data_IF_559555351804
#
_entry.id   IF_559555351804
#
_cell.length_a   1.000
_cell.length_b   1.000
_cell.length_c   1.000
_cell.angle_alpha   90.00
_cell.angle_beta   90.00
_cell.angle_gamma   90.00
#
_symmetry.space_group_name_H-M   'P 1'
#
loop_
_entity.id
_entity.type
_entity.pdbx_description
1 polymer ?
#
# COMPACT_ATOMS: atom_id res chain seq x y z
N UNK A 1 14.06 8.45 -43.39
CA UNK A 1 14.65 7.47 -44.00
C UNK A 1 13.90 6.37 -44.38
N UNK A 2 13.78 6.33 -45.42
CA UNK A 2 12.92 4.65 -46.13
C UNK A 2 13.57 4.37 -46.92
N UNK A 3 14.16 3.54 -46.42
CA UNK A 3 15.01 2.51 -47.12
C UNK A 3 14.27 1.38 -48.32
N UNK A 4 14.82 1.43 -49.46
CA UNK A 4 14.72 1.02 -50.73
C UNK A 4 13.83 -0.15 -50.64
N UNK A 5 12.63 -0.06 -51.26
CA UNK A 5 11.98 -1.12 -51.84
C UNK A 5 10.92 -2.12 -51.46
N UNK A 6 9.77 -1.26 -50.02
CA UNK A 6 8.66 -1.65 -49.88
C UNK A 6 7.90 -2.80 -49.70
N UNK A 7 8.79 -3.51 -48.92
CA UNK A 7 8.30 -4.28 -47.82
C UNK A 7 8.38 -3.46 -46.58
N UNK A 8 7.15 -3.53 -45.84
CA UNK A 8 7.23 -3.40 -44.58
C UNK A 8 8.12 -4.10 -43.55
N UNK A 9 9.27 -3.73 -43.02
CA UNK A 9 10.21 -4.58 -42.06
C UNK A 9 9.70 -4.72 -40.97
N UNK A 10 8.64 -5.97 -40.78
CA UNK A 10 8.73 -6.54 -39.50
C UNK A 10 8.90 -5.99 -38.29
N UNK A 11 8.25 -5.78 -37.61
CA UNK A 11 9.12 -5.15 -36.26
C UNK A 11 9.55 -6.34 -35.23
N UNK A 12 11.09 -5.61 -34.71
CA UNK A 12 11.95 -6.82 -33.78
C UNK A 12 11.08 -7.64 -32.68
N UNK A 13 9.72 -7.82 -33.06
CA UNK A 13 8.89 -8.73 -32.02
C UNK A 13 9.96 -9.78 -31.40
N UNK A 14 9.90 -9.87 -29.70
CA UNK A 14 10.46 -10.67 -29.16
C UNK A 14 9.49 -12.39 -29.55
N UNK A 15 10.15 -13.31 -28.90
CA UNK A 15 9.89 -14.46 -29.01
C UNK A 15 9.03 -14.76 -27.73
N UNK A 16 7.88 -14.45 -27.59
CA UNK A 16 6.49 -14.84 -26.35
C UNK A 16 5.88 -16.16 -26.20
N UNK A 17 5.59 -16.61 -25.37
CA UNK A 17 4.76 -17.40 -24.48
C UNK A 17 4.23 -17.15 -23.04
N UNK A 18 2.97 -17.75 -22.88
CA UNK A 18 2.49 -17.84 -21.63
C UNK A 18 2.23 -19.78 -21.07
N UNK A 19 2.31 -19.46 -19.17
CA UNK A 19 1.86 -20.51 -18.92
C UNK A 19 0.52 -20.01 -18.25
N UNK A 20 0.06 -21.51 -17.85
CA UNK A 20 -1.01 -21.39 -17.04
C UNK A 20 -0.86 -21.84 -15.76
N UNK A 21 -1.07 -21.40 -14.05
CA UNK A 21 -0.55 -22.62 -13.38
C UNK A 21 -2.11 -22.48 -12.39
N UNK A 22 -1.93 -23.80 -11.60
CA UNK A 22 -2.93 -23.76 -10.82
C UNK A 22 -2.64 -23.12 -9.85
N UNK A 23 -3.14 -22.45 -8.95
CA UNK A 23 -2.94 -21.49 -7.26
C UNK A 23 -3.37 -22.79 -6.20
N UNK A 24 -2.80 -22.39 -5.28
CA UNK A 24 -2.68 -22.77 -3.98
C UNK A 24 -3.86 -21.77 -2.89
N UNK A 25 -4.77 -22.36 -2.93
CA UNK A 25 -6.06 -21.34 -2.08
C UNK A 25 -5.91 -20.22 -2.58
N UNK A 26 -6.04 -18.82 -1.29
CA UNK A 26 -6.24 -17.67 -2.02
C UNK A 26 -5.31 -16.68 -2.55
N UNK A 27 -3.98 -17.74 -2.82
CA UNK A 27 -2.91 -16.57 -3.47
C UNK A 27 -1.91 -17.71 -3.84
N UNK A 28 -0.81 -17.17 -4.74
CA UNK A 28 -0.27 -18.23 -5.37
C UNK A 28 1.43 -17.92 -5.53
N UNK A 29 2.15 -18.68 -4.97
CA UNK A 29 3.39 -18.89 -4.30
C UNK A 29 4.00 -19.43 -5.97
N UNK A 30 4.47 -18.26 -6.53
CA UNK A 30 5.60 -18.37 -7.54
C UNK A 30 6.89 -18.77 -6.60
N UNK A 31 7.29 -17.98 -5.35
CA UNK A 31 9.10 -18.21 -4.87
C UNK A 31 8.88 -18.99 -4.24
N UNK A 32 7.99 -20.54 -4.30
CA UNK A 32 7.69 -21.23 -2.98
C UNK A 32 8.92 -22.48 -3.23
N UNK A 33 9.34 -23.37 -2.07
CA UNK A 33 9.88 -24.50 -2.61
C UNK A 33 9.52 -25.97 -3.52
N UNK A 34 8.03 -25.42 -3.98
CA UNK A 34 7.45 -26.02 -5.43
C UNK A 34 7.79 -24.90 -5.86
N UNK A 35 7.65 -25.59 -7.25
CA UNK A 35 7.28 -24.50 -8.72
C UNK A 35 5.52 -24.66 -8.54
N UNK A 36 5.69 -24.08 -8.97
CA UNK A 36 3.92 -23.64 -9.20
C UNK A 36 3.17 -25.05 -10.25
N UNK A 37 2.12 -25.89 -9.87
CA UNK A 37 2.07 -26.90 -11.07
C UNK A 37 1.25 -26.08 -12.39
N UNK A 38 2.22 -26.19 -13.37
CA UNK A 38 1.53 -25.79 -14.50
C UNK A 38 0.79 -26.61 -15.21
N UNK A 39 -0.59 -26.00 -15.40
CA UNK A 39 -1.68 -27.43 -16.31
C UNK A 39 -1.25 -26.79 -17.54
N UNK A 40 -0.69 -25.99 -18.49
CA UNK A 40 -0.66 -25.91 -19.62
C UNK A 40 0.00 -24.47 -19.83
N UNK A 41 1.28 -25.12 -21.21
CA UNK A 41 2.47 -24.03 -21.60
C UNK A 41 2.23 -23.94 -23.16
N UNK A 42 1.98 -22.51 -23.70
CA UNK A 42 2.01 -22.00 -25.24
C UNK A 42 3.48 -22.48 -25.97
N UNK A 43 3.14 -22.95 -26.83
CA UNK A 43 4.57 -22.95 -27.74
C UNK A 43 5.13 -21.23 -27.72
N UNK A 44 6.16 -21.18 -27.99
CA UNK A 44 7.07 -20.05 -28.14
C UNK A 44 7.08 -19.72 -29.58
N UNK A 45 6.73 -18.72 -29.84
CA UNK A 45 6.22 -17.95 -31.07
C UNK A 45 7.04 -16.71 -31.23
N UNK A 46 7.42 -16.31 -32.34
CA UNK A 46 7.61 -14.87 -32.30
C UNK A 46 6.79 -13.92 -33.29
N UNK A 47 6.38 -13.06 -33.21
CA UNK A 47 4.97 -12.33 -33.39
C UNK A 47 4.29 -11.21 -32.32
N UNK A 48 3.22 -10.73 -32.68
CA UNK A 48 2.44 -9.32 -32.11
C UNK A 48 1.49 -10.48 -31.36
N UNK A 49 1.67 -11.59 -30.85
CA UNK A 49 0.55 -12.58 -30.25
C UNK A 49 1.06 -14.18 -30.27
N UNK A 50 0.51 -14.70 -29.03
CA UNK A 50 0.17 -16.01 -28.65
C UNK A 50 -1.47 -16.28 -28.42
N UNK A 51 -1.80 -17.12 -28.81
CA UNK A 51 -3.31 -17.82 -28.23
C UNK A 51 -3.05 -19.38 -27.08
N UNK A 52 -3.92 -19.66 -26.86
CA UNK A 52 -4.18 -20.97 -26.26
C UNK A 52 -5.47 -21.01 -25.62
N UNK A 53 -5.98 -21.86 -26.83
CA UNK A 53 -7.72 -22.57 -26.58
C UNK A 53 -7.38 -23.99 -24.79
N UNK A 54 -7.89 -23.06 -23.89
CA UNK A 54 -7.97 -23.70 -22.33
C UNK A 54 -9.34 -24.42 -22.73
N UNK A 55 -9.38 -25.80 -22.86
CA UNK A 55 -10.79 -26.26 -21.92
C UNK A 55 -11.45 -25.88 -21.18
N UNK A 56 -12.46 -27.08 -20.46
CA UNK A 56 -12.98 -27.05 -19.19
C UNK A 56 -11.71 -27.18 -18.33
N UNK A 57 -11.37 -25.77 -17.30
CA UNK A 57 -10.78 -25.69 -16.03
C UNK A 57 -12.19 -25.97 -15.30
N UNK A 58 -11.55 -27.30 -14.41
CA UNK A 58 -12.13 -27.30 -12.93
C UNK A 58 -12.64 -26.16 -12.06
N UNK A 59 -13.98 -25.98 -11.90
CA UNK A 59 -14.27 -25.15 -10.82
C UNK A 59 -14.15 -25.33 -9.32
N UNK A 60 -12.84 -25.66 -9.27
CA UNK A 60 -12.53 -25.88 -7.72
C UNK A 60 -12.16 -24.44 -7.00
N UNK A 61 -12.32 -24.50 -5.64
CA UNK A 61 -11.58 -23.15 -5.56
C UNK A 61 -10.68 -22.74 -5.36
N UNK A 62 -9.72 -23.42 -6.51
CA UNK A 62 -8.38 -22.84 -6.53
C UNK A 62 -8.57 -21.14 -8.05
N UNK A 63 -7.82 -20.51 -7.27
CA UNK A 63 -7.38 -19.43 -8.59
C UNK A 63 -6.14 -20.15 -9.83
N UNK A 64 -6.44 -19.45 -10.50
CA UNK A 64 -5.12 -19.64 -11.87
C UNK A 64 -4.54 -18.72 -12.01
N UNK A 65 -3.56 -19.06 -12.29
CA UNK A 65 -2.54 -17.32 -12.76
C UNK A 65 -2.14 -17.82 -14.50
N UNK A 66 -1.99 -16.99 -15.02
CA UNK A 66 -1.80 -16.66 -16.34
C UNK A 66 0.06 -15.71 -16.41
N UNK A 67 1.16 -16.40 -16.79
CA UNK A 67 2.26 -15.97 -16.44
C UNK A 67 3.36 -15.66 -17.82
N UNK A 68 3.21 -14.77 -18.43
CA UNK A 68 3.32 -14.15 -19.56
C UNK A 68 5.20 -14.26 -19.57
N UNK A 69 5.94 -14.53 -20.42
CA UNK A 69 7.47 -14.70 -20.74
C UNK A 69 7.32 -14.63 -21.74
N UNK A 70 9.18 -14.67 -21.72
CA UNK A 70 9.90 -14.31 -23.07
C UNK A 70 10.56 -15.12 -23.12
N UNK A 71 11.33 -15.53 -24.40
CA UNK A 71 12.45 -16.73 -24.37
C UNK A 71 13.50 -16.71 -23.28
N UNK A 72 13.76 -15.08 -23.80
CA UNK A 72 15.31 -14.62 -23.00
C UNK A 72 14.82 -14.04 -21.98
N UNK A 73 15.68 -14.26 -20.70
CA UNK A 73 15.60 -13.52 -19.98
C UNK A 73 16.05 -11.69 -19.86
N UNK A 74 15.76 -10.71 -19.16
CA UNK A 74 15.81 -9.21 -19.50
C UNK A 74 15.11 -8.73 -20.66
N UNK A 75 14.32 -9.13 -21.27
CA UNK A 75 13.62 -8.81 -22.63
C UNK A 75 13.07 -7.84 -22.12
N UNK A 76 12.92 -6.28 -22.37
CA UNK A 76 11.77 -5.54 -22.06
C UNK A 76 10.71 -6.03 -23.20
N UNK A 77 9.61 -6.15 -22.66
CA UNK A 77 8.33 -5.94 -23.67
C UNK A 77 7.30 -5.82 -22.94
N UNK A 78 6.14 -4.78 -23.81
CA UNK A 78 5.12 -4.38 -23.49
C UNK A 78 3.55 -5.26 -24.07
N UNK A 79 3.04 -6.08 -23.30
CA UNK A 79 2.15 -6.78 -23.54
C UNK A 79 0.42 -6.55 -22.91
N UNK A 80 -0.45 -7.25 -23.50
CA UNK A 80 -1.73 -7.18 -23.28
C UNK A 80 -2.16 -9.10 -23.21
N UNK A 81 -2.78 -8.83 -22.34
CA UNK A 81 -3.23 -10.54 -22.37
C UNK A 81 -5.02 -10.32 -22.28
N UNK A 82 -5.84 -10.68 -23.24
CA UNK A 82 -7.30 -10.96 -23.18
C UNK A 82 -7.79 -12.34 -22.84
N UNK A 83 -8.60 -12.84 -22.36
CA UNK A 83 -9.15 -13.66 -21.80
C UNK A 83 -10.51 -14.03 -22.46
N UNK A 84 -10.70 -15.08 -23.13
CA UNK A 84 -12.36 -15.07 -23.91
C UNK A 84 -13.07 -16.40 -22.50
N UNK A 85 -14.16 -16.25 -22.06
CA UNK A 85 -14.84 -16.84 -21.00
C UNK A 85 -16.57 -17.28 -21.18
N UNK A 86 -16.67 -18.31 -21.30
CA UNK A 86 -18.19 -18.61 -21.44
C UNK A 86 -18.96 -18.15 -20.03
N UNK A 87 -18.60 -17.69 -18.85
CA UNK A 87 -18.61 -17.49 -17.85
C UNK A 87 -18.23 -16.22 -17.12
N UNK A 88 -18.66 -15.87 -16.62
CA UNK A 88 -18.36 -14.52 -15.79
C UNK A 88 -16.83 -14.85 -14.84
N UNK A 89 -16.08 -13.94 -15.10
CA UNK A 89 -14.88 -14.65 -14.00
C UNK A 89 -14.49 -13.08 -13.54
N UNK A 90 -13.29 -13.46 -12.04
CA UNK A 90 -12.81 -11.92 -11.63
C UNK A 90 -11.25 -12.28 -12.07
N UNK A 91 -10.96 -10.84 -12.80
CA UNK A 91 -9.65 -11.06 -13.50
C UNK A 91 -8.85 -9.90 -11.95
N UNK A 92 -7.56 -10.45 -11.76
CA UNK A 92 -6.93 -9.41 -11.03
C UNK A 92 -5.26 -9.52 -11.34
N UNK A 93 -4.62 -8.55 -11.76
CA UNK A 93 -3.29 -7.97 -11.76
C UNK A 93 -2.57 -8.20 -10.64
N UNK A 94 -2.54 -9.56 -10.50
CA UNK A 94 -1.41 -9.66 -9.57
C UNK A 94 -0.18 -8.76 -9.79
N UNK A 95 0.54 -8.29 -8.69
CA UNK A 95 1.55 -7.55 -8.32
C UNK A 95 3.10 -8.68 -7.67
N UNK A 96 3.53 -8.67 -8.68
CA UNK A 96 4.45 -10.14 -7.85
C UNK A 96 5.49 -9.48 -6.38
N UNK A 97 5.78 -8.20 -6.55
CA UNK A 97 6.08 -6.92 -5.60
C UNK A 97 5.37 -6.96 -4.23
N UNK A 98 4.11 -7.62 -4.65
CA UNK A 98 2.83 -7.10 -3.60
C UNK A 98 2.53 -8.69 -2.85
N UNK A 99 3.26 -9.31 -3.88
CA UNK A 99 2.79 -11.11 -2.88
C UNK A 99 3.44 -11.52 -1.69
N UNK A 100 4.93 -10.16 -1.53
CA UNK A 100 5.81 -10.74 -0.32
C UNK A 100 5.56 -10.45 0.57
N UNK A 101 4.29 -10.72 1.21
CA UNK A 101 3.82 -10.31 2.89
C UNK A 101 3.33 -11.59 3.00
N UNK A 102 3.83 -12.33 4.29
CA UNK A 102 3.56 -13.19 4.86
C UNK A 102 2.12 -13.98 5.01
N UNK A 103 1.34 -14.50 4.17
CA UNK A 103 0.38 -15.63 4.50
C UNK A 103 0.08 -15.45 5.71
N UNK A 104 -0.12 -15.46 6.96
CA UNK A 104 -1.04 -15.75 8.07
C UNK A 104 -0.90 -17.87 7.70
N UNK A 105 -1.01 -18.21 6.69
CA UNK A 105 -0.52 -19.47 6.80
C UNK A 105 0.41 -19.99 6.52
N UNK A 106 1.16 -19.58 5.45
CA UNK A 106 2.75 -20.03 5.30
C UNK A 106 3.76 -19.31 6.27
N UNK A 107 3.95 -18.66 7.06
CA UNK A 107 4.80 -18.14 7.83
C UNK A 107 6.69 -18.29 8.27
N UNK A 108 6.90 -17.80 7.06
CA UNK A 108 7.86 -16.81 6.18
C UNK A 108 7.57 -15.38 7.36
N UNK A 109 8.76 -14.78 7.24
CA UNK A 109 9.03 -13.40 7.99
C UNK A 109 9.22 -12.05 6.80
N UNK A 110 8.78 -12.01 5.54
CA UNK A 110 8.91 -10.95 4.24
C UNK A 110 8.08 -9.83 4.52
N UNK A 111 6.96 -9.97 5.38
CA UNK A 111 5.88 -9.03 5.56
C UNK A 111 6.44 -8.31 6.86
N UNK A 112 7.05 -8.11 6.99
CA UNK A 112 7.48 -6.96 8.67
C UNK A 112 8.20 -5.66 7.40
N UNK A 113 8.39 -5.90 5.83
CA UNK A 113 9.53 -5.12 5.52
C UNK A 113 8.42 -4.53 5.21
N UNK A 114 7.60 -4.87 4.46
CA UNK A 114 6.41 -3.36 3.83
C UNK A 114 5.75 -2.71 5.30
N UNK A 115 5.30 -3.23 6.17
CA UNK A 115 5.39 -2.37 7.93
C UNK A 115 6.31 -1.49 7.74
N UNK A 116 7.85 -1.89 7.82
CA UNK A 116 8.43 -1.34 7.47
C UNK A 116 8.37 0.15 6.82
N UNK A 117 8.48 -0.43 4.96
CA UNK A 117 8.24 0.56 4.20
C UNK A 117 7.27 1.70 4.28
N UNK A 118 6.06 1.25 4.71
CA UNK A 118 4.40 1.76 5.04
C UNK A 118 5.13 3.01 6.61
N UNK A 119 6.09 2.62 7.39
CA UNK A 119 6.20 3.11 8.17
C UNK A 119 7.09 4.03 7.94
N UNK A 120 8.56 4.19 7.04
CA UNK A 120 9.40 5.51 6.14
C UNK A 120 8.41 6.11 5.41
N UNK A 121 7.54 5.86 4.92
CA UNK A 121 6.55 6.58 4.13
C UNK A 121 6.01 7.37 4.80
N UNK A 122 5.26 7.16 6.06
CA UNK A 122 4.79 8.39 6.91
C UNK A 122 5.51 8.77 7.48
N UNK A 123 7.42 8.23 8.30
CA UNK A 123 8.26 9.14 8.34
C UNK A 123 8.66 10.61 7.64
N UNK A 124 8.53 10.19 6.58
CA UNK A 124 8.87 11.32 5.32
C UNK A 124 8.04 12.37 5.05
N UNK A 125 6.79 11.59 4.95
CA UNK A 125 5.58 12.32 5.39
C UNK A 125 5.26 13.75 6.61
N UNK A 126 5.93 12.97 7.40
CA UNK A 126 6.07 13.51 9.08
C UNK A 126 7.32 14.47 8.96
N UNK A 127 8.49 14.10 8.41
CA UNK A 127 9.40 14.98 8.46
C UNK A 127 9.27 16.27 7.10
N UNK A 128 8.51 15.85 5.91
CA UNK A 128 7.67 17.39 5.59
C UNK A 128 7.08 17.84 5.76
N UNK A 129 5.79 17.18 6.81
CA UNK A 129 5.25 18.54 7.35
C UNK A 129 5.95 18.87 8.56
N UNK A 130 6.44 18.92 8.97
CA UNK A 130 7.76 19.58 10.28
C UNK A 130 8.52 20.49 9.41
N UNK A 131 8.84 19.81 8.45
CA UNK A 131 9.62 21.49 7.79
C UNK A 131 8.74 22.68 7.26
N UNK A 132 7.52 22.01 6.71
CA UNK A 132 6.34 22.97 6.70
C UNK A 132 6.01 24.14 7.34
N UNK A 133 5.91 23.39 8.78
CA UNK A 133 5.68 24.26 9.81
C UNK A 133 6.83 25.11 10.13
N UNK A 134 8.12 24.58 10.23
CA UNK A 134 8.94 25.37 10.60
C UNK A 134 9.27 26.50 9.71
N UNK A 135 8.92 26.33 7.99
CA UNK A 135 9.19 27.28 7.21
C UNK A 135 8.13 28.39 7.60
N UNK A 136 6.81 28.06 7.93
CA UNK A 136 5.52 28.55 8.25
C UNK A 136 5.96 29.55 9.30
N UNK A 137 6.72 28.77 10.89
CA UNK A 137 7.59 29.45 11.35
C UNK A 137 8.57 30.78 11.37
N UNK A 138 9.60 30.63 10.47
CA UNK A 138 9.98 31.18 9.57
C UNK A 138 9.39 32.53 9.01
N UNK A 139 8.16 32.04 8.25
CA UNK A 139 7.63 32.97 7.65
C UNK A 139 6.94 34.25 8.41
N UNK A 140 6.33 33.75 9.18
CA UNK A 140 5.33 33.96 9.96
C UNK A 140 6.30 34.64 11.67
N UNK A 141 7.13 33.98 11.83
CA UNK A 141 7.95 34.32 13.29
C UNK A 141 9.03 35.21 13.48
N UNK A 142 9.69 35.30 12.12
CA UNK A 142 10.62 36.00 11.85
C UNK A 142 10.38 37.94 11.38
N UNK A 143 9.32 37.65 10.90
CA UNK A 143 8.63 39.19 11.25
C UNK A 143 7.64 39.60 11.34
N UNK A 144 7.84 40.53 12.86
CA UNK A 144 8.77 41.44 13.16
C UNK A 144 8.45 42.37 12.60
N UNK A 145 7.48 42.51 11.58
CA UNK A 145 7.50 43.50 10.18
C UNK A 145 5.98 44.52 9.96
N UNK A 146 5.25 44.14 11.58
CA UNK A 146 4.11 44.65 11.66
C UNK A 146 4.05 45.60 12.73
N UNK A 147 5.03 45.69 13.57
CA UNK A 147 5.06 46.34 14.98
C UNK A 147 5.97 47.49 15.03
N UNK A 148 6.11 47.82 13.88
CA UNK A 148 6.90 49.03 14.27
C UNK A 148 6.74 51.16 13.69
N UNK A 149 4.78 50.29 13.51
CA UNK A 149 4.58 52.34 13.40
C UNK A 149 3.29 51.77 14.26
N UNK A 150 3.19 50.46 15.10
CA UNK A 150 1.65 50.90 15.71
C UNK A 150 1.82 51.41 17.20
N UNK A 151 2.58 52.34 17.51
CA UNK A 151 2.85 52.97 19.03
C UNK A 151 1.33 53.67 19.39
N UNK A 152 0.68 53.68 18.43
CA UNK A 152 -0.23 54.66 18.78
C UNK A 152 -2.07 54.19 18.23
N UNK A 153 -2.12 52.79 17.65
CA UNK A 153 -3.56 53.12 17.56
C UNK A 153 -3.74 51.41 18.13
N UNK A 154 -5.13 51.57 18.81
CA UNK A 154 -5.28 50.48 20.15
C UNK A 154 -5.60 48.92 19.59
N UNK A 155 -5.07 48.20 19.90
CA UNK A 155 -5.38 46.90 20.32
C UNK A 155 -6.53 46.53 19.48
N UNK A 156 -6.08 45.77 18.35
CA UNK A 156 -6.47 44.92 17.25
C UNK A 156 -6.57 43.59 17.56
N UNK A 157 -7.29 42.94 18.41
CA UNK A 157 -7.69 41.78 18.63
C UNK A 157 -7.18 40.76 17.31
N UNK A 158 -6.90 39.73 17.67
CA UNK A 158 -7.05 38.81 16.25
C UNK A 158 -7.91 38.14 16.27
N UNK A 159 -8.03 38.06 14.46
CA UNK A 159 -9.57 37.67 14.40
C UNK A 159 -10.04 35.96 14.94
N UNK A 160 -10.75 35.84 15.53
CA UNK A 160 -11.03 34.57 16.12
C UNK A 160 -11.08 33.41 14.84
N UNK A 161 -11.01 32.35 15.10
CA UNK A 161 -10.90 31.14 14.18
C UNK A 161 -12.30 31.07 13.17
N UNK A 162 -13.80 31.56 14.03
CA UNK A 162 -14.64 31.87 13.20
C UNK A 162 -14.32 32.58 12.79
N UNK A 163 -14.07 34.23 13.13
CA UNK A 163 -14.34 35.11 11.76
C UNK A 163 -12.98 34.37 10.76
N UNK A 164 -12.25 34.52 10.56
CA UNK A 164 -11.44 33.50 9.72
C UNK A 164 -12.25 32.90 8.82
N UNK A 165 -12.82 31.74 9.12
CA UNK A 165 -14.08 31.33 8.52
C UNK A 165 -14.98 31.60 8.36
N UNK A 166 -15.31 33.12 8.53
CA UNK A 166 -16.46 33.71 8.14
C UNK A 166 -15.94 34.47 7.10
N UNK A 167 -14.73 35.52 7.18
CA UNK A 167 -14.19 35.85 5.87
C UNK A 167 -13.22 34.91 5.07
N UNK A 168 -13.35 33.82 4.87
CA UNK A 168 -12.89 32.80 4.10
C UNK A 168 -14.38 32.22 2.84
N UNK A 169 -15.67 32.28 4.15
CA UNK A 169 -16.69 31.71 2.93
C UNK A 169 -17.49 32.73 2.42
N UNK A 170 -17.32 34.10 2.75
CA UNK A 170 -18.20 35.29 2.53
C UNK A 170 -17.11 36.15 1.38
N UNK A 171 -17.32 35.33 0.38
CA UNK A 171 -16.79 36.03 -0.61
C UNK A 171 -17.12 37.53 -1.40
N UNK A 172 -17.87 37.70 -1.29
CA UNK A 172 -18.30 39.20 -2.04
C UNK A 172 -18.07 40.24 -0.90
N UNK A 173 -17.61 39.94 0.70
CA UNK A 173 -17.16 41.12 1.64
C UNK A 173 -19.03 41.52 1.87
N UNK A 174 -20.15 41.06 2.26
CA UNK A 174 -21.28 41.81 2.46
C UNK A 174 -21.48 41.49 3.99
N UNK A 175 -20.71 40.85 4.51
CA UNK A 175 -20.98 40.78 5.90
C UNK A 175 -21.94 39.59 6.30
N UNK A 176 -23.08 38.78 5.20
CA UNK A 176 -22.99 37.60 5.34
C UNK A 176 -22.95 36.78 4.25
N UNK A 177 -23.18 35.42 4.62
CA UNK A 177 -22.88 33.89 4.06
C UNK A 177 -24.28 33.22 2.71
N UNK A 178 -24.24 33.57 1.66
CA UNK A 178 -25.30 32.75 1.00
C UNK A 178 -24.93 31.76 0.20
N UNK A 179 -26.17 31.06 0.27
CA UNK A 179 -26.21 29.58 -0.07
C UNK A 179 -25.24 29.03 -1.58
N UNK A 180 -25.22 30.02 -2.15
CA UNK A 180 -24.13 30.08 -3.35
C UNK A 180 -22.80 29.98 -2.85
N UNK A 181 -22.34 30.84 -2.10
CA UNK A 181 -20.60 30.85 -1.57
C UNK A 181 -20.86 29.38 -0.23
N UNK A 182 -21.47 29.23 -0.01
CA UNK A 182 -21.82 27.64 1.15
C UNK A 182 -21.82 26.32 0.21
N UNK A 183 -21.73 26.33 -0.83
CA UNK A 183 -21.96 25.00 -1.73
C UNK A 183 -21.44 23.95 -1.10
N UNK A 184 -20.00 23.91 -0.73
CA UNK A 184 -19.57 22.90 -0.13
C UNK A 184 -19.60 22.08 1.00
N UNK A 185 -20.64 23.00 2.03
CA UNK A 185 -21.34 22.66 3.67
C UNK A 185 -22.90 22.74 3.61
N UNK A 186 -23.66 22.62 2.45
CA UNK A 186 -25.07 22.01 2.70
C UNK A 186 -25.48 21.63 3.26
N UNK A 187 -24.84 20.30 4.45
CA UNK A 187 -25.13 19.99 5.62
C UNK A 187 -25.52 20.58 6.96
N UNK A 188 -24.70 21.58 7.36
CA UNK A 188 -23.86 22.58 7.89
C UNK A 188 -24.78 23.81 8.06
N UNK A 189 -25.64 24.12 6.85
CA UNK A 189 -26.28 25.40 6.62
C UNK A 189 -27.45 25.26 7.93
N UNK A 190 -28.08 24.14 7.03
CA UNK A 190 -29.36 23.70 8.16
C UNK A 190 -29.52 23.79 9.56
N UNK A 191 -28.52 23.62 9.78
CA UNK A 191 -28.04 23.25 11.79
C UNK A 191 -27.16 24.93 11.99
N UNK A 192 -26.93 25.62 11.10
CA UNK A 192 -26.16 26.82 11.45
C UNK A 192 -27.47 27.83 11.45
N UNK A 193 -28.61 27.94 10.65
CA UNK A 193 -29.42 28.83 10.66
C UNK A 193 -30.35 28.92 11.07
N UNK A 194 -30.46 29.31 12.19
CA UNK A 194 -31.37 29.00 13.35
C UNK A 194 -32.56 29.41 13.43
N UNK A 195 -32.81 31.00 12.74
CA UNK A 195 -33.97 31.46 12.47
C UNK A 195 -34.53 31.05 11.24
N UNK A 196 -33.75 30.69 10.24
CA UNK A 196 -34.26 30.05 8.84
C UNK A 196 -34.58 31.08 7.81
N UNK A 197 -34.22 31.70 7.84
CA UNK A 197 -34.07 33.22 6.62
C UNK A 197 -33.24 33.03 5.21
N UNK A 198 -32.38 31.64 5.76
CA UNK A 198 -31.97 31.41 4.42
C UNK A 198 -30.30 32.10 4.42
N UNK A 199 -30.46 32.41 5.08
CA UNK A 199 -29.05 33.66 5.25
C UNK A 199 -27.97 33.25 6.97
N UNK A 200 -27.12 33.11 6.69
CA UNK A 200 -26.08 32.96 8.35
C UNK A 200 -25.55 33.79 8.96
N UNK A 201 -25.83 34.55 9.53
CA UNK A 201 -25.69 35.68 10.26
C UNK A 201 -24.34 35.59 11.41
N UNK A 202 -23.38 36.39 11.57
CA UNK A 202 -22.32 36.72 12.21
C UNK A 202 -22.55 36.14 13.73
N UNK A 203 -23.48 35.87 14.52
CA UNK A 203 -24.29 35.59 15.61
C UNK A 203 -24.43 34.35 15.72
N UNK A 204 -25.04 33.12 14.41
CA UNK A 204 -25.75 31.97 14.05
C UNK A 204 -23.85 31.49 14.50
N UNK A 205 -23.19 32.00 12.99
CA UNK A 205 -21.96 31.33 13.11
C UNK A 205 -21.50 31.47 14.16
N UNK A 206 -21.23 32.06 15.14
CA UNK A 206 -20.49 32.29 16.55
C UNK A 206 -21.12 31.03 17.33
N UNK A 207 -22.18 30.45 17.57
CA UNK A 207 -23.43 29.81 17.97
C UNK A 207 -22.90 28.88 17.75
N UNK A 208 -23.21 28.27 16.19
CA UNK A 208 -22.92 27.28 15.41
C UNK A 208 -21.03 26.80 15.79
N UNK A 209 -20.09 27.67 15.70
CA UNK A 209 -18.73 27.32 15.73
C UNK A 209 -18.71 27.00 17.47
N UNK A 210 -19.27 27.61 18.31
CA UNK A 210 -19.42 27.10 19.64
C UNK A 210 -19.99 25.91 20.14
N UNK A 211 -20.87 25.69 19.18
CA UNK A 211 -21.51 24.21 19.57
C UNK A 211 -20.58 22.91 18.67
N UNK A 212 -19.92 23.36 17.73
CA UNK A 212 -19.19 22.21 17.00
C UNK A 212 -17.81 21.96 18.05
N UNK A 213 -17.08 23.36 18.38
CA UNK A 213 -15.96 23.10 19.38
C UNK A 213 -16.77 22.21 20.58
N UNK A 214 -17.66 22.49 21.18
CA UNK A 214 -18.20 21.39 22.05
C UNK A 214 -18.81 20.28 21.79
N UNK A 215 -18.80 19.71 20.73
CA UNK A 215 -18.95 18.31 19.63
C UNK A 215 -17.83 17.50 20.18
N UNK A 216 -16.67 18.13 19.40
CA UNK A 216 -15.58 18.14 19.11
C UNK A 216 -14.20 17.60 20.25
N UNK A 217 -15.10 18.24 21.43
CA UNK A 217 -14.20 18.31 22.55
C UNK A 217 -15.14 17.13 23.70
N UNK A 218 -16.61 16.78 23.61
CA UNK A 218 -17.04 15.16 23.86
C UNK A 218 -16.12 14.51 23.30
N UNK A 219 -16.56 14.51 21.81
CA UNK A 219 -16.10 13.19 20.71
C UNK A 219 -14.68 13.01 21.25
N UNK A 220 -13.76 14.15 21.58
CA UNK A 220 -12.37 13.99 21.72
C UNK A 220 -12.04 13.11 23.04
N UNK A 221 -12.75 13.17 23.93
CA UNK A 221 -12.86 12.81 25.45
C UNK A 221 -13.22 11.57 25.32
N UNK A 222 -14.46 11.36 24.36
CA UNK A 222 -14.86 9.83 24.19
C UNK A 222 -13.13 9.22 23.96
N UNK A 223 -12.95 9.32 23.03
CA UNK A 223 -11.99 8.64 22.02
C UNK A 223 -11.09 8.51 22.85
N UNK A 224 -9.92 9.54 24.09
CA UNK A 224 -9.00 9.19 25.11
C UNK A 224 -9.69 8.32 25.81
N UNK A 225 -10.93 8.45 26.54
CA UNK A 225 -11.17 6.91 26.92
C UNK A 225 -11.25 5.94 26.79
N UNK A 226 -11.54 6.05 25.74
CA UNK A 226 -11.63 4.20 24.68
C UNK A 226 -10.04 4.21 24.59
N UNK A 227 -9.43 4.88 24.01
CA UNK A 227 -7.41 4.65 23.73
C UNK A 227 -6.96 4.39 25.41
N UNK A 228 -7.24 4.96 26.50
CA UNK A 228 -6.97 4.62 28.28
C UNK A 228 -7.67 3.51 28.70
N UNK A 229 -8.79 2.74 28.33
CA UNK A 229 -9.19 1.53 28.19
C UNK A 229 -8.27 0.46 27.49
N UNK A 230 -8.18 0.59 26.05
CA UNK A 230 -7.75 -0.12 25.79
C UNK A 230 -6.25 -0.18 26.17
N UNK A 231 -5.21 0.76 26.05
CA UNK A 231 -4.18 0.45 27.18
C UNK A 231 -4.20 -0.58 28.27
N UNK A 232 -5.24 -0.60 29.08
CA UNK A 232 -5.02 -0.84 30.42
C UNK A 232 -5.05 -2.25 30.40
N UNK A 233 -5.93 -2.73 29.27
CA UNK A 233 -6.54 -4.31 28.46
C UNK A 233 -5.32 -4.76 28.32
N UNK A 234 -4.39 -3.93 27.66
CA UNK A 234 -3.50 -4.28 26.54
C UNK A 234 -2.18 -4.51 27.93
N UNK A 235 -1.85 -4.13 28.74
CA UNK A 235 -0.83 -4.14 29.93
C UNK A 235 -1.49 -5.02 30.95
N UNK A 236 -2.75 -5.57 30.99
CA UNK A 236 -3.44 -6.70 31.64
C UNK A 236 -2.81 -7.90 30.99
N UNK A 237 -2.93 -7.77 29.68
CA UNK A 237 -3.07 -9.55 29.10
C UNK A 237 -1.47 -9.17 28.70
N UNK A 238 -0.41 -8.42 29.08
CA UNK A 238 1.00 -8.49 29.16
C UNK A 238 1.72 -9.38 30.62
N UNK A 239 0.94 -8.57 31.99
CA UNK A 239 0.64 -9.07 32.59
C UNK A 239 0.46 -10.64 33.05
N UNK A 240 -0.21 -11.07 32.50
CA UNK A 240 -1.24 -12.40 32.31
C UNK A 240 0.21 -13.40 31.41
N UNK A 241 0.52 -13.52 30.42
CA UNK A 241 1.81 -13.76 29.55
C UNK A 241 2.54 -13.70 30.46
N UNK A 242 2.99 -12.76 31.03
CA UNK A 242 4.95 -12.90 32.21
C UNK A 242 4.63 -14.00 33.10
N UNK A 243 3.07 -14.06 34.03
CA UNK A 243 2.91 -14.78 35.02
C UNK A 243 3.16 -16.84 34.00
N UNK A 244 2.41 -16.75 33.09
CA UNK A 244 2.43 -17.52 32.57
C UNK A 244 3.72 -18.16 32.21
N UNK A 245 4.97 -17.50 31.91
CA UNK A 245 6.04 -17.45 31.62
C UNK A 245 7.30 -17.95 32.39
N UNK A 246 6.80 -17.55 33.43
CA UNK A 246 7.73 -17.88 35.23
C UNK A 246 7.08 -18.86 35.56
N UNK A 247 6.21 -19.54 35.60
CA UNK A 247 5.92 -21.23 35.87
C UNK A 247 6.10 -22.29 34.28
N UNK A 248 6.78 -21.72 33.39
CA UNK A 248 7.76 -22.75 32.46
C UNK A 248 8.99 -23.55 33.69
N UNK A 249 8.34 -24.25 33.82
CA UNK A 249 10.09 -25.40 34.55
C UNK A 249 10.95 -25.52 33.65
N UNK A 250 12.30 -24.44 34.55
CA UNK A 250 13.47 -24.92 33.60
C UNK A 250 13.56 -25.95 33.59
N UNK A 251 13.47 -25.79 31.71
CA UNK A 251 13.80 -27.20 31.08
C UNK A 251 15.14 -27.83 31.34
N UNK A 252 15.23 -28.48 32.42
CA UNK A 252 16.59 -29.12 32.31
C UNK A 252 16.80 -29.85 31.42
N UNK A 253 17.72 -29.79 30.54
CA UNK A 253 18.59 -30.23 29.79
C UNK A 253 18.62 -31.68 29.64
N UNK A 254 17.84 -32.23 30.26
CA UNK A 254 18.00 -33.94 29.81
C UNK A 254 19.35 -33.84 28.70
N UNK A 255 20.33 -33.80 28.80
CA UNK A 255 21.33 -33.69 27.51
C UNK A 255 20.87 -35.36 27.18
N UNK A 256 20.25 -35.02 26.17
CA UNK A 256 19.97 -36.07 25.22
C UNK A 256 21.48 -36.64 24.73
N UNK A 257 22.28 -37.39 25.26
CA UNK A 257 23.42 -38.09 24.86
C UNK A 257 23.36 -38.34 23.91
N UNK A 258 23.31 -37.68 22.34
CA UNK A 258 23.93 -38.59 21.04
C UNK A 258 24.94 -39.70 21.41
N UNK A 259 24.06 -40.47 21.53
CA UNK A 259 24.59 -42.06 20.79
C UNK A 259 25.44 -41.92 19.48
N UNK A 260 26.43 -41.65 19.59
CA UNK A 260 27.23 -41.87 18.34
C UNK A 260 26.93 -43.12 17.71
N UNK A 261 25.77 -43.98 17.09
CA UNK A 261 25.61 -44.90 16.22
C UNK A 261 26.69 -45.09 15.33
N UNK A 262 27.91 -45.57 15.42
CA UNK A 262 28.79 -45.48 14.05
C UNK A 262 28.35 -46.35 13.08
N UNK A 263 27.61 -46.00 12.12
CA UNK A 263 27.62 -46.62 11.03
C UNK A 263 28.96 -46.59 9.80
N UNK A 264 29.84 -47.64 10.54
CA UNK A 264 30.42 -47.66 9.05
C UNK A 264 30.25 -48.49 7.67
N UNK A 265 30.99 -47.71 6.82
CA UNK A 265 31.20 -48.49 5.69
C UNK A 265 30.34 -48.81 4.78
N UNK A 266 30.51 -48.39 3.47
CA UNK A 266 30.15 -48.89 2.39
C UNK A 266 29.53 -48.05 0.62
N UNK A 267 30.23 -47.37 0.01
CA UNK A 267 29.67 -47.29 -1.26
C UNK A 267 30.18 -46.40 -1.60
N UNK A 268 31.49 -46.34 -2.16
CA UNK A 268 31.99 -45.13 -3.23
C UNK A 268 31.38 -44.86 -4.72
N UNK A 269 30.62 -44.30 -5.16
CA UNK A 269 30.20 -43.79 -6.28
C UNK A 269 30.55 -42.83 -6.39
N UNK A 270 31.96 -42.74 -7.39
CA UNK A 270 32.64 -41.03 -7.83
C UNK A 270 31.23 -40.67 -8.61
N UNK A 271 30.82 -39.60 -8.14
CA UNK A 271 29.71 -38.69 -8.46
C UNK A 271 30.66 -37.67 -9.02
N UNK A 272 30.81 -37.57 -10.40
CA UNK A 272 31.83 -36.00 -10.74
C UNK A 272 31.50 -35.21 -10.65
N UNK A 273 32.54 -34.25 -10.14
CA UNK A 273 31.73 -32.65 -10.10
C UNK A 273 31.73 -31.72 -11.18
N UNK A 274 30.10 -31.78 -11.35
CA UNK A 274 29.65 -31.43 -12.72
C UNK A 274 29.58 -30.10 -12.18
N UNK A 275 30.01 -28.75 -12.39
CA UNK A 275 30.38 -27.22 -12.32
C UNK A 275 29.13 -26.94 -11.81
N UNK A 276 29.62 -26.37 -10.71
CA UNK A 276 28.25 -25.36 -10.27
C UNK A 276 27.50 -24.10 -10.97
N UNK A 277 26.63 -24.78 -11.45
CA UNK A 277 25.85 -23.21 -12.84
C UNK A 277 25.55 -22.27 -11.85
N UNK A 278 26.22 -21.08 -12.17
CA UNK A 278 26.30 -20.10 -11.82
C UNK A 278 24.78 -19.50 -11.49
N UNK A 279 24.37 -19.52 -10.30
CA UNK A 279 23.24 -18.92 -9.75
C UNK A 279 23.09 -17.29 -9.61
N UNK A 280 22.29 -16.89 -11.18
CA UNK A 280 22.46 -15.67 -11.91
C UNK A 280 22.07 -14.69 -10.28
N UNK A 281 22.78 -13.99 -10.11
CA UNK A 281 23.37 -13.03 -8.92
C UNK A 281 22.64 -11.85 -9.94
N UNK A 282 21.49 -11.47 -9.29
CA UNK A 282 20.56 -10.29 -9.71
C UNK A 282 21.15 -8.87 -8.51
N UNK A 283 22.40 -8.59 -9.35
CA UNK A 283 22.54 -7.22 -8.82
C UNK A 283 21.74 -6.27 -9.75
N UNK A 284 20.55 -5.35 -8.41
CA UNK A 284 20.49 -4.21 -8.95
C UNK A 284 21.26 -2.83 -8.35
N UNK A 285 21.57 -2.45 -9.46
CA UNK A 285 22.11 -1.02 -9.78
C UNK A 285 20.95 -0.28 -9.92
N UNK A 286 21.16 0.72 -8.09
CA UNK A 286 20.18 1.60 -8.33
C UNK A 286 20.59 3.11 -9.06
N UNK A 287 20.12 3.59 -10.71
CA UNK A 287 19.71 4.50 -10.75
C UNK A 287 18.66 5.01 -10.96
N UNK A 288 18.14 6.26 -11.28
CA UNK A 288 17.09 6.49 -10.87
C UNK A 288 16.23 6.79 -12.03
N UNK A 289 14.60 7.12 -11.85
CA UNK A 289 13.29 7.45 -12.61
C UNK A 289 13.27 6.20 -13.54
N UNK A 290 11.64 6.84 -13.54
CA UNK A 290 10.53 6.47 -14.82
C UNK A 290 9.80 5.18 -14.40
N UNK A 291 8.84 4.89 -13.37
CA UNK A 291 8.47 3.88 -13.19
C UNK A 291 7.77 2.53 -14.74
N UNK A 292 8.33 1.20 -14.40
CA UNK A 292 8.17 0.22 -14.86
C UNK A 292 7.40 -0.95 -14.09
N UNK A 293 6.32 -1.67 -14.23
CA UNK A 293 6.02 -2.65 -13.67
C UNK A 293 5.83 -3.89 -14.56
N UNK A 294 6.49 -4.89 -14.64
CA UNK A 294 5.66 -6.24 -15.14
C UNK A 294 4.89 -7.21 -13.72
N UNK A 295 3.60 -7.40 -14.93
CA UNK A 295 2.28 -8.01 -14.35
C UNK A 295 2.37 -9.11 -14.36
N UNK A 296 1.51 -9.83 -13.26
CA UNK A 296 0.60 -11.31 -13.49
C UNK A 296 -1.15 -11.12 -13.53
N UNK A 297 -1.74 -11.93 -13.78
CA UNK A 297 -3.15 -12.05 -13.50
C UNK A 297 -3.64 -13.12 -13.39
N UNK A 298 -4.69 -13.21 -12.65
CA UNK A 298 -5.37 -14.49 -11.81
C UNK A 298 -6.92 -14.37 -12.47
N UNK A 299 -7.37 -15.52 -12.25
CA UNK A 299 -8.82 -15.88 -13.16
C UNK A 299 -9.08 -16.23 -11.09
N UNK A 300 -10.42 -15.82 -11.38
CA UNK A 300 -11.09 -16.45 -9.96
C UNK A 300 -12.55 -17.33 -10.22
#
# INVERSE_FOLDING_TARGET
>A
MRDVAGLQTEPDYPTVGFVVAKGEGDHVKLDGPQPPQVLHRTSLRRGDGQWLEIGYLEPAANKYVVIPYTDRPGVEHKYAITLYTDVEHRFEKINPRACLVDCVQCGQPSGLHRVLTKLDQLEGKYAKMLNKEALLRQRWGTGGGVNRLAATIGDVQQPTPAQRAFFAADSNCDGKVDPQEFRNFKQHFVSADTDGDGMISEAELADYVAAVEQHAAMEHAKYVQQLTAAHQVANELRAQLAAVQVDAPPHTGEALENGHGAHTAGGGGAISCADPVARPRWSVDSEDESSKKSSACVLQ
#
